data_IF_356840536879
#
_entry.id   IF_356840536879
#
_cell.length_a   1.000
_cell.length_b   1.000
_cell.length_c   1.000
_cell.angle_alpha   90.00
_cell.angle_beta   90.00
_cell.angle_gamma   90.00
#
_symmetry.space_group_name_H-M   'P 1'
#
loop_
_entity.id
_entity.type
_entity.pdbx_description
1 polymer ?
#
# COMPACT_ATOMS: atom_id res chain seq x y z
N UNK A 1 17.51 -2.44 -13.06
CA UNK A 1 16.01 -0.81 -13.30
C UNK A 1 15.84 -0.36 -14.15
N UNK A 2 14.84 -0.49 -15.43
CA UNK A 2 14.58 0.75 -16.16
C UNK A 2 13.80 1.61 -15.85
N UNK A 3 14.33 2.67 -14.91
CA UNK A 3 13.64 3.91 -14.49
C UNK A 3 12.37 4.32 -15.05
N UNK A 4 12.47 4.30 -16.24
CA UNK A 4 11.36 5.12 -17.44
C UNK A 4 9.97 3.89 -16.69
N UNK A 5 10.30 2.34 -16.58
CA UNK A 5 8.87 1.54 -16.50
C UNK A 5 8.29 1.61 -14.55
N UNK A 6 9.65 2.28 -14.21
CA UNK A 6 9.09 2.99 -12.36
C UNK A 6 8.51 3.69 -12.68
N UNK A 7 9.21 5.02 -13.18
CA UNK A 7 8.25 6.48 -13.36
C UNK A 7 6.83 5.61 -13.98
N UNK A 8 6.57 5.10 -14.96
CA UNK A 8 5.27 5.38 -15.78
C UNK A 8 4.22 4.43 -15.15
N UNK A 9 4.64 3.23 -14.27
CA UNK A 9 3.72 2.66 -13.43
C UNK A 9 3.61 2.72 -11.91
N UNK A 10 4.07 3.22 -11.17
CA UNK A 10 4.82 3.69 -9.66
C UNK A 10 4.32 5.15 -9.10
N UNK A 11 5.51 6.16 -10.21
CA UNK A 11 5.48 7.20 -9.89
C UNK A 11 4.79 8.38 -10.75
N UNK A 12 3.31 7.86 -10.91
CA UNK A 12 2.25 8.98 -10.98
C UNK A 12 1.84 9.60 -9.84
N UNK A 13 2.34 10.95 -10.08
CA UNK A 13 1.63 11.88 -9.30
C UNK A 13 0.45 12.24 -8.33
N UNK A 14 -0.56 11.86 -9.63
CA UNK A 14 -2.13 12.29 -9.14
C UNK A 14 -2.83 11.21 -8.85
N UNK A 15 -2.01 9.42 -9.01
CA UNK A 15 -2.91 8.36 -8.90
C UNK A 15 -2.98 8.43 -7.24
N UNK A 16 -2.06 9.14 -5.99
CA UNK A 16 -2.30 8.49 -4.99
C UNK A 16 -3.59 9.39 -4.44
N UNK A 17 -3.67 10.69 -5.12
CA UNK A 17 -5.09 11.69 -4.80
C UNK A 17 -6.49 10.68 -5.09
N UNK A 18 -6.31 10.41 -6.37
CA UNK A 18 -7.34 10.09 -7.39
C UNK A 18 -7.77 8.68 -6.24
N UNK A 19 -6.56 7.66 -6.01
CA UNK A 19 -7.36 6.67 -5.06
C UNK A 19 -7.77 6.97 -3.75
N UNK A 20 -7.28 7.86 -2.80
CA UNK A 20 -7.67 8.12 -1.69
C UNK A 20 -9.17 8.74 -1.68
N UNK A 21 -9.49 9.65 -3.25
CA UNK A 21 -10.76 10.23 -3.19
C UNK A 21 -11.47 9.30 -4.07
N UNK A 22 -11.18 8.39 -4.24
CA UNK A 22 -11.66 7.18 -4.81
C UNK A 22 -12.30 6.46 -3.37
N UNK A 23 -11.33 5.95 -2.37
CA UNK A 23 -11.23 5.45 -0.86
C UNK A 23 -12.37 6.14 -0.36
N UNK A 24 -12.27 7.16 -0.38
CA UNK A 24 -13.88 8.41 0.44
C UNK A 24 -14.71 8.31 0.38
N UNK A 25 -15.35 7.25 -1.16
CA UNK A 25 -16.65 7.05 -1.35
C UNK A 25 -16.78 5.89 -1.69
N UNK A 26 -15.91 4.83 -0.68
CA UNK A 26 -16.60 4.00 -0.18
C UNK A 26 -16.95 3.39 1.14
N UNK A 27 -18.18 3.40 1.40
CA UNK A 27 -18.58 3.36 3.36
C UNK A 27 -17.70 2.51 4.15
N UNK A 28 -17.72 1.10 3.74
CA UNK A 28 -16.93 0.32 3.93
C UNK A 28 -15.69 0.67 4.02
N UNK A 29 -15.11 1.19 2.81
CA UNK A 29 -13.22 1.57 3.58
C UNK A 29 -13.69 2.62 4.95
N UNK A 30 -14.37 3.44 4.51
CA UNK A 30 -14.17 4.73 5.50
C UNK A 30 -14.48 3.90 7.04
N UNK A 31 -15.69 3.32 7.47
CA UNK A 31 -15.49 2.06 8.50
C UNK A 31 -14.68 1.20 8.82
N UNK A 32 -13.72 0.88 7.89
CA UNK A 32 -13.12 -0.10 8.18
C UNK A 32 -11.39 0.61 8.43
N UNK A 33 -11.57 1.56 8.20
CA UNK A 33 -10.52 2.72 8.49
C UNK A 33 -10.70 3.35 9.90
N UNK A 34 -11.55 3.73 10.43
CA UNK A 34 -12.00 4.16 11.88
C UNK A 34 -12.02 3.24 12.56
N UNK A 35 -12.38 1.75 12.76
CA UNK A 35 -12.05 0.48 13.26
C UNK A 35 -10.34 0.97 13.71
N UNK A 36 -9.74 0.45 12.69
CA UNK A 36 -8.43 0.34 12.60
C UNK A 36 -7.75 1.32 13.70
N UNK A 37 -7.96 2.27 12.79
CA UNK A 37 -7.93 3.66 13.68
C UNK A 37 -7.77 3.77 15.43
N UNK A 38 -8.79 3.11 15.83
CA UNK A 38 -9.39 3.29 17.27
C UNK A 38 -8.74 1.71 17.69
N UNK A 39 -8.31 1.07 17.20
CA UNK A 39 -7.62 -0.17 17.60
C UNK A 39 -6.21 0.26 17.56
N UNK A 40 -5.65 0.93 16.45
CA UNK A 40 -4.55 1.05 16.64
C UNK A 40 -3.75 2.00 17.78
N UNK A 41 -4.89 2.96 18.38
CA UNK A 41 -4.78 3.66 19.20
C UNK A 41 -4.47 2.96 20.83
N UNK A 42 -5.65 2.56 20.79
CA UNK A 42 -5.32 0.64 21.40
C UNK A 42 -4.19 0.49 21.98
N UNK A 43 -3.82 -0.21 21.01
CA UNK A 43 -2.31 -0.56 21.00
C UNK A 43 -1.45 -0.10 21.42
N UNK A 44 -1.39 1.37 20.82
CA UNK A 44 -0.29 2.16 20.85
C UNK A 44 0.25 2.31 22.66
N UNK A 45 -1.29 2.47 23.28
CA UNK A 45 -1.18 2.82 24.63
C UNK A 45 -0.89 1.53 25.02
N UNK A 46 -1.16 0.52 25.19
CA UNK A 46 -0.92 -0.85 25.54
C UNK A 46 0.24 -1.53 25.10
N UNK A 47 1.26 -1.31 24.45
CA UNK A 47 2.07 -2.37 24.14
C UNK A 47 3.55 -1.01 24.23
N UNK A 48 3.10 0.17 23.67
CA UNK A 48 3.94 1.14 23.79
C UNK A 48 4.68 1.39 22.36
N UNK A 49 4.29 2.93 21.95
CA UNK A 49 4.67 3.98 21.02
C UNK A 49 5.99 3.22 19.73
N UNK A 50 6.90 2.83 20.63
CA UNK A 50 8.39 1.84 19.94
C UNK A 50 8.11 0.77 18.96
N UNK A 51 6.75 -0.15 19.70
CA UNK A 51 6.36 -1.50 19.13
C UNK A 51 5.32 -1.37 18.12
N UNK A 52 4.69 -0.78 18.52
CA UNK A 52 3.37 -0.19 18.14
C UNK A 52 4.24 0.15 16.08
N UNK A 53 4.87 1.25 16.18
CA UNK A 53 5.63 1.43 15.24
C UNK A 53 6.11 0.66 14.30
N UNK A 54 6.76 0.20 14.85
CA UNK A 54 8.06 -1.33 14.37
C UNK A 54 7.13 -2.03 13.67
N UNK A 55 5.81 -2.67 14.13
CA UNK A 55 4.36 -3.38 13.57
C UNK A 55 4.20 -3.14 12.44
N UNK A 56 3.46 -1.78 12.70
CA UNK A 56 2.83 -0.99 11.97
C UNK A 56 3.88 -0.78 10.21
N UNK A 57 5.00 -0.27 10.34
CA UNK A 57 6.08 -0.33 9.59
C UNK A 57 6.26 -1.71 8.60
N UNK A 58 6.22 -2.94 9.49
CA UNK A 58 6.19 -4.26 8.82
C UNK A 58 5.11 -4.67 8.00
N UNK A 59 4.07 -4.11 8.55
CA UNK A 59 2.66 -4.42 7.96
C UNK A 59 2.26 -3.45 6.54
N UNK A 60 2.96 -2.29 6.29
CA UNK A 60 2.67 -1.30 5.82
C UNK A 60 3.55 -1.97 4.59
N UNK A 61 5.07 -2.05 4.70
CA UNK A 61 6.51 -2.62 3.70
C UNK A 61 5.39 -3.70 3.37
N UNK A 62 4.99 -4.71 3.71
CA UNK A 62 4.13 -6.04 3.44
C UNK A 62 2.62 -5.99 2.31
N UNK A 63 1.62 -5.22 3.05
CA UNK A 63 0.51 -4.55 2.12
C UNK A 63 1.12 -3.79 0.75
N UNK A 64 2.31 -3.03 1.03
CA UNK A 64 2.41 -1.87 -0.20
C UNK A 64 3.09 -2.96 -1.30
N UNK A 65 3.55 -4.14 -1.08
CA UNK A 65 3.83 -5.02 -2.02
C UNK A 65 2.91 -5.56 -2.99
N UNK A 66 1.30 -6.24 -1.97
CA UNK A 66 0.87 -7.02 -2.28
C UNK A 66 -0.07 -5.88 -3.51
N UNK A 67 -0.22 -4.42 -2.96
CA UNK A 67 -0.81 -3.75 -3.53
C UNK A 67 -0.53 -3.06 -4.65
N UNK A 68 0.82 -3.09 -4.97
CA UNK A 68 1.81 -3.31 -6.17
C UNK A 68 1.79 -4.37 -7.09
N UNK A 69 1.73 -5.60 -6.80
CA UNK A 69 1.23 -6.61 -7.51
C UNK A 69 0.25 -6.66 -7.81
N UNK A 70 -0.96 -6.70 -7.14
CA UNK A 70 -2.40 -6.36 -7.58
C UNK A 70 -2.40 -5.45 -8.52
N UNK A 71 -2.13 -4.12 -8.46
CA UNK A 71 -2.18 -3.32 -9.70
C UNK A 71 -0.92 -3.34 -10.53
N UNK A 72 -0.16 -3.93 -10.54
CA UNK A 72 0.60 -4.62 -12.19
C UNK A 72 -0.20 -5.59 -12.70
N UNK A 73 -0.44 -6.47 -12.14
CA UNK A 73 -1.51 -7.43 -12.63
C UNK A 73 -2.88 -6.80 -13.29
N UNK A 74 -3.31 -6.11 -12.70
CA UNK A 74 -4.81 -5.55 -13.34
C UNK A 74 -3.97 -4.71 -14.63
N UNK A 75 -3.26 -4.37 -14.92
CA UNK A 75 -2.31 -3.78 -16.14
C UNK A 75 -2.84 -5.06 -17.17
N UNK A 76 -2.83 -5.98 -17.37
CA UNK A 76 -2.75 -6.97 -17.64
C UNK A 76 -0.89 -7.51 -18.15
N UNK A 77 0.19 -6.73 -16.91
CA UNK A 77 1.66 -7.13 -17.56
C UNK A 77 1.90 -8.68 -17.42
N UNK A 78 2.81 -9.33 -18.25
CA UNK A 78 2.90 -10.63 -18.08
C UNK A 78 3.60 -10.94 -17.17
N UNK A 79 3.86 -12.07 -16.44
CA UNK A 79 4.59 -12.28 -15.09
C UNK A 79 5.95 -11.93 -15.25
N UNK A 80 6.54 -12.05 -16.36
CA UNK A 80 7.87 -11.51 -16.88
C UNK A 80 8.70 -10.31 -16.49
N UNK A 81 7.56 -9.68 -17.09
CA UNK A 81 7.52 -8.50 -16.63
C UNK A 81 7.66 -7.92 -15.24
N UNK A 82 6.64 -8.50 -14.64
CA UNK A 82 6.40 -8.34 -13.14
C UNK A 82 7.56 -8.87 -11.79
N UNK A 83 8.18 -10.33 -12.88
CA UNK A 83 9.42 -10.33 -11.87
C UNK A 83 10.29 -9.60 -12.00
N UNK A 84 10.46 -9.15 -13.03
CA UNK A 84 11.50 -7.85 -13.63
C UNK A 84 11.00 -6.34 -12.54
N UNK A 85 10.24 -6.12 -12.41
CA UNK A 85 9.61 -4.93 -11.58
C UNK A 85 9.22 -5.17 -10.32
N UNK A 86 9.59 -6.40 -9.73
CA UNK A 86 9.40 -6.53 -8.28
C UNK A 86 10.34 -7.75 -7.65
N UNK A 87 11.13 -7.59 -8.63
CA UNK A 87 11.93 -9.09 -7.90
C UNK A 87 13.65 -8.30 -7.73
N UNK A 88 14.10 -7.12 -8.26
CA UNK A 88 15.28 -6.79 -7.41
C UNK A 88 15.15 -6.08 -6.22
N UNK A 89 16.46 -6.28 -5.42
CA UNK A 89 16.76 -5.95 -4.37
C UNK A 89 18.00 -5.09 -4.68
#
# INVERSE_FOLDING_TARGET
MNCLLHSIFFDNPELPEQVCRFCESIPEYIQAREEYYALAQELEETMGRQWYFTFEDRLNQYCGWESRAYYLFGLNLRREILEGLLGER
#
